data_IF_651130626686
#
_entry.id   IF_651130626686
#
_cell.length_a   1.000
_cell.length_b   1.000
_cell.length_c   1.000
_cell.angle_alpha   90.00
_cell.angle_beta   90.00
_cell.angle_gamma   90.00
#
_symmetry.space_group_name_H-M   'P 1'
#
loop_
_entity.id
_entity.type
_entity.pdbx_description
1 polymer ?
#
# COMPACT_ATOMS: atom_id res chain seq x y z
N UNK A 1 15.02 2.24 -9.62
CA UNK A 1 14.86 1.94 -8.52
C UNK A 1 14.10 1.60 -7.93
N UNK A 2 13.62 0.15 -7.32
CA UNK A 2 12.62 -0.81 -6.71
C UNK A 2 12.61 -0.25 -5.37
N UNK A 3 10.98 -0.34 -4.68
CA UNK A 3 11.05 -0.68 -3.89
C UNK A 3 9.96 -1.70 -2.97
N UNK A 4 10.58 -1.68 -1.76
CA UNK A 4 10.17 -3.21 -0.69
C UNK A 4 9.31 -2.43 0.45
N UNK A 5 7.94 -3.52 0.44
CA UNK A 5 7.22 -3.50 1.70
C UNK A 5 7.36 -4.44 2.49
N UNK A 6 7.68 -4.73 3.52
CA UNK A 6 7.86 -5.87 4.61
C UNK A 6 7.00 -6.05 5.47
N UNK A 7 5.92 -7.11 4.91
CA UNK A 7 4.96 -7.04 5.95
C UNK A 7 4.38 -8.43 7.32
N UNK A 8 5.62 -8.81 7.52
CA UNK A 8 6.30 -9.31 8.61
C UNK A 8 6.64 -10.96 7.83
N UNK A 9 5.85 -11.98 8.27
CA UNK A 9 6.25 -13.42 8.47
C UNK A 9 5.35 -13.37 6.63
N UNK A 10 4.66 -12.57 6.06
CA UNK A 10 4.21 -12.51 4.76
C UNK A 10 5.17 -12.22 3.93
N UNK A 11 5.53 -12.75 2.91
CA UNK A 11 6.29 -12.30 1.47
C UNK A 11 6.27 -10.44 1.49
N UNK A 12 7.51 -10.83 1.08
CA UNK A 12 8.18 -9.15 1.37
C UNK A 12 7.10 -8.34 -0.10
N UNK A 13 6.34 -6.93 -0.49
CA UNK A 13 6.10 -7.18 -1.66
C UNK A 13 6.64 -6.03 -2.51
N UNK A 14 7.93 -6.75 -3.30
CA UNK A 14 9.04 -5.97 -4.29
C UNK A 14 8.46 -5.18 -5.66
N UNK A 15 8.55 -4.58 -5.77
CA UNK A 15 7.88 -3.67 -7.37
C UNK A 15 8.98 -2.36 -7.53
N UNK A 16 8.89 -1.97 -8.83
CA UNK A 16 9.10 -1.00 -9.29
C UNK A 16 9.08 0.63 -8.71
N UNK A 17 9.94 1.31 -8.19
CA UNK A 17 9.58 2.28 -7.54
C UNK A 17 9.04 3.40 -7.35
N UNK A 18 8.56 3.46 -8.74
CA UNK A 18 7.51 4.58 -9.17
C UNK A 18 5.98 3.89 -8.77
N UNK A 19 5.81 2.38 -9.05
CA UNK A 19 4.26 1.65 -8.56
C UNK A 19 4.50 1.85 -7.23
N UNK A 20 5.46 2.20 -6.37
CA UNK A 20 5.74 1.74 -4.63
C UNK A 20 5.16 2.98 -4.05
N UNK A 21 6.00 4.39 -4.66
CA UNK A 21 5.48 5.76 -4.08
C UNK A 21 4.41 6.07 -4.78
N UNK A 22 3.47 5.38 -5.47
CA UNK A 22 2.51 6.24 -6.16
C UNK A 22 1.40 5.40 -4.77
N UNK A 23 1.06 4.05 -5.03
CA UNK A 23 0.40 2.91 -4.12
C UNK A 23 0.53 3.51 -2.36
N UNK A 24 2.14 4.13 -1.76
CA UNK A 24 1.92 4.71 -0.89
C UNK A 24 1.29 5.79 -0.40
N UNK A 25 1.52 6.64 -1.39
CA UNK A 25 0.63 7.62 -1.83
C UNK A 25 -0.82 7.78 -1.59
N UNK A 26 -1.21 7.03 -2.42
CA UNK A 26 -2.92 6.73 -2.24
C UNK A 26 -3.26 6.00 -1.10
N UNK A 27 -2.95 4.84 -0.97
CA UNK A 27 -3.02 4.56 0.73
C UNK A 27 -2.78 6.00 1.81
N UNK A 28 -2.00 6.33 1.48
CA UNK A 28 -1.85 7.89 2.85
C UNK A 28 -3.03 8.35 2.91
N UNK A 29 -3.34 8.87 1.31
CA UNK A 29 -4.41 9.97 1.27
C UNK A 29 -6.03 8.96 1.95
N UNK A 30 -5.98 7.89 1.77
CA UNK A 30 -7.12 7.17 2.46
C UNK A 30 -7.53 7.02 4.02
N UNK A 31 -6.01 7.44 4.64
CA UNK A 31 -5.59 7.26 5.74
C UNK A 31 -6.05 8.45 6.73
N UNK A 32 -5.64 9.92 6.02
CA UNK A 32 -5.92 10.70 6.77
C UNK A 32 -7.55 11.22 6.37
N UNK A 33 -8.53 11.26 7.48
CA UNK A 33 -7.70 12.11 9.02
C UNK A 33 -7.62 11.06 9.87
N UNK A 34 -7.83 9.89 10.08
CA UNK A 34 -8.11 8.72 10.82
C UNK A 34 -7.13 8.41 11.68
N UNK A 35 -5.61 8.31 10.74
CA UNK A 35 -4.55 7.73 10.74
C UNK A 35 -3.28 7.84 10.28
N UNK A 36 -3.10 9.33 10.87
CA UNK A 36 -2.32 10.52 10.45
C UNK A 36 -0.48 9.82 10.71
N UNK A 37 -0.46 9.60 11.75
CA UNK A 37 0.97 8.83 11.93
C UNK A 37 1.28 7.33 11.23
N UNK A 38 0.03 6.68 10.95
CA UNK A 38 0.22 6.00 9.69
C UNK A 38 0.76 5.73 8.14
N UNK A 39 -0.23 7.00 8.19
CA UNK A 39 0.14 7.83 6.02
C UNK A 39 1.56 8.92 6.34
N UNK A 40 1.48 9.08 7.39
CA UNK A 40 2.80 10.04 7.59
C UNK A 40 4.01 8.81 7.41
N UNK A 41 4.05 7.21 8.47
CA UNK A 41 5.25 6.62 7.74
C UNK A 41 5.15 6.26 6.64
N UNK A 42 4.13 5.81 5.78
CA UNK A 42 3.96 5.40 4.59
C UNK A 42 4.69 6.80 3.49
N UNK A 43 4.30 8.09 3.27
CA UNK A 43 4.43 9.20 2.57
C UNK A 43 6.22 8.65 3.36
N UNK A 44 7.01 8.82 4.09
CA UNK A 44 8.56 8.52 4.72
C UNK A 44 9.29 7.58 4.30
N UNK A 45 8.32 6.17 4.24
CA UNK A 45 8.94 5.14 3.47
C UNK A 45 9.11 5.46 1.65
N UNK A 46 8.62 6.39 1.30
CA UNK A 46 8.77 6.62 0.10
C UNK A 46 10.31 6.62 -0.72
N UNK A 47 10.92 6.23 -2.46
CA UNK A 47 12.11 6.29 -2.86
C UNK A 47 12.93 7.51 -2.68
N UNK A 48 12.60 8.62 -3.00
CA UNK A 48 13.06 9.90 -2.55
C UNK A 48 13.43 9.82 -1.16
N UNK A 49 13.08 9.53 -0.27
CA UNK A 49 12.99 9.91 1.28
C UNK A 49 13.81 8.84 2.27
N UNK A 50 13.50 7.08 2.09
CA UNK A 50 14.07 6.43 3.03
C UNK A 50 14.26 5.18 1.78
N UNK A 51 15.02 5.69 0.68
CA UNK A 51 15.25 4.45 -0.29
C UNK A 51 14.90 3.38 -0.89
N UNK A 52 13.20 3.50 -0.69
CA UNK A 52 12.08 2.64 -0.74
C UNK A 52 11.38 1.61 -0.14
N UNK A 53 12.11 1.80 1.43
CA UNK A 53 12.06 0.57 2.69
C UNK A 53 10.96 0.58 3.42
N UNK A 54 9.77 -0.07 3.75
CA UNK A 54 8.62 0.61 4.50
C UNK A 54 8.09 -1.11 5.11
N UNK A 55 8.54 -0.58 6.33
CA UNK A 55 8.49 -2.10 7.35
C UNK A 55 7.15 -1.95 7.97
N UNK A 56 6.06 -2.73 7.97
CA UNK A 56 4.86 -3.01 8.27
C UNK A 56 4.79 -4.09 9.37
N UNK A 57 5.94 -5.00 9.39
CA UNK A 57 5.88 -5.88 10.76
C UNK A 57 5.58 -5.43 11.74
N UNK A 58 6.07 -4.51 12.02
CA UNK A 58 5.61 -3.84 13.46
C UNK A 58 4.19 -3.32 13.85
N UNK A 59 3.35 -3.28 12.67
CA UNK A 59 2.27 -2.38 13.13
C UNK A 59 1.20 -3.65 13.63
N UNK A 60 0.24 -2.99 14.79
CA UNK A 60 -1.07 -3.92 15.33
C UNK A 60 -1.66 -3.97 14.60
N UNK A 61 -2.62 -5.28 15.08
CA UNK A 61 -3.96 -5.79 14.28
C UNK A 61 -4.67 -4.79 13.65
N UNK A 62 -4.80 -3.52 14.72
CA UNK A 62 -5.54 -2.70 14.42
C UNK A 62 -5.81 -1.40 13.74
N UNK A 63 -3.89 -1.36 13.63
CA UNK A 63 -3.12 -0.19 12.68
C UNK A 63 -3.01 -0.91 11.51
N UNK A 64 -2.82 -2.50 11.25
CA UNK A 64 -2.71 -3.17 10.08
C UNK A 64 -4.18 -3.31 9.71
N UNK A 65 -5.34 -3.69 10.35
CA UNK A 65 -6.59 -3.23 9.27
C UNK A 65 -6.91 -2.11 9.03
N UNK A 66 -6.47 -0.86 9.30
CA UNK A 66 -7.16 0.19 8.97
C UNK A 66 -6.51 0.47 7.79
N UNK A 67 -4.73 -0.11 7.44
CA UNK A 67 -3.87 0.07 6.24
C UNK A 67 -5.03 -1.03 5.06
N UNK A 68 -4.90 -1.66 5.34
CA UNK A 68 -6.14 -3.39 4.16
C UNK A 68 -7.08 -2.42 4.10
N UNK A 69 -7.71 -1.72 4.77
CA UNK A 69 -9.01 -0.70 4.17
C UNK A 69 -8.94 0.21 3.88
N UNK A 70 -7.56 1.37 4.09
CA UNK A 70 -7.23 1.96 3.01
C UNK A 70 -6.79 1.89 2.11
N UNK A 71 -6.14 0.47 1.84
CA UNK A 71 -5.42 0.02 0.15
C UNK A 71 -6.40 -0.57 -0.27
N UNK A 72 -7.71 -0.87 0.04
CA UNK A 72 -8.77 -1.13 -0.64
C UNK A 72 -9.61 -0.48 -0.85
N UNK A 73 -9.99 0.86 -0.69
CA UNK A 73 -10.59 2.14 -1.06
C UNK A 73 -9.67 2.73 -1.69
N UNK A 74 -8.44 3.18 -2.00
CA UNK A 74 -7.15 3.36 -2.63
C UNK A 74 -7.19 2.96 -4.06
N UNK A 75 -6.80 1.40 -4.10
CA UNK A 75 -7.28 0.61 -5.47
C UNK A 75 -8.43 0.91 -5.77
N UNK A 76 -9.78 1.00 -5.37
CA UNK A 76 -10.79 1.03 -5.75
C UNK A 76 -11.08 2.92 -6.54
N UNK A 77 -10.35 3.89 -5.87
CA UNK A 77 -10.10 5.10 -6.45
C UNK A 77 -9.62 4.99 -7.93
N UNK A 78 -8.29 4.46 -7.80
CA UNK A 78 -7.71 4.29 -8.81
C UNK A 78 -8.50 3.89 -9.86
N UNK A 79 -9.13 2.50 -9.81
CA UNK A 79 -9.87 2.35 -10.81
C UNK A 79 -10.81 2.66 -11.53
N UNK A 80 -11.62 3.75 -10.40
CA UNK A 80 -12.95 4.09 -11.07
C UNK A 80 -12.46 5.64 -11.76
N UNK A 81 -11.16 6.25 -11.57
CA UNK A 81 -10.54 7.04 -12.12
C UNK A 81 -9.83 6.91 -13.40
N UNK A 82 -9.58 5.67 -13.94
CA UNK A 82 -9.22 4.72 -15.20
C UNK A 82 -8.22 5.28 -15.55
N UNK A 83 -7.38 5.14 -16.46
CA UNK A 83 -6.23 5.20 -16.90
C UNK A 83 -5.94 6.72 -17.40
N UNK A 84 -6.96 7.58 -17.91
CA UNK A 84 -6.85 8.91 -18.14
C UNK A 84 -6.13 9.36 -17.07
N UNK A 85 -6.48 9.03 -15.75
CA UNK A 85 -5.44 9.66 -14.73
C UNK A 85 -3.98 9.81 -14.60
N UNK A 86 -3.84 9.08 -15.35
CA UNK A 86 -2.44 8.24 -15.54
C UNK A 86 -1.87 9.82 -16.70
N UNK A 87 -0.66 9.95 -16.84
CA UNK A 87 0.40 10.74 -17.22
C UNK A 87 0.69 9.78 -18.61
N UNK A 88 0.72 8.62 -18.42
CA UNK A 88 0.69 7.67 -19.46
C UNK A 88 -0.20 6.46 -19.33
N UNK A 89 -1.19 6.73 -19.88
CA UNK A 89 -2.41 5.33 -19.75
C UNK A 89 -1.75 4.19 -19.76
N UNK A 90 -0.79 3.82 -20.63
CA UNK A 90 -0.34 2.53 -20.87
C UNK A 90 0.18 2.06 -20.20
N UNK A 91 0.58 2.77 -18.66
CA UNK A 91 1.32 2.19 -17.83
C UNK A 91 0.02 1.31 -16.58
N UNK A 92 -1.56 2.31 -17.15
CA UNK A 92 -2.35 1.91 -16.02
C UNK A 92 -2.63 0.43 -15.42
N UNK A 93 -2.67 -0.37 -16.48
CA UNK A 93 -2.95 -2.47 -16.40
C UNK A 93 -1.91 -2.67 -15.23
N UNK A 94 -0.46 -2.49 -15.69
CA UNK A 94 0.66 -2.77 -15.00
C UNK A 94 0.54 -2.42 -13.52
N UNK A 95 0.45 -1.25 -13.58
CA UNK A 95 -0.23 -0.83 -11.75
C UNK A 95 -1.54 -1.02 -11.11
N UNK A 96 -2.24 -1.18 -11.56
CA UNK A 96 -3.75 -2.04 -11.05
C UNK A 96 -3.05 -3.37 -10.90
N UNK A 97 -2.24 -3.92 -11.46
CA UNK A 97 -2.20 -5.49 -11.37
C UNK A 97 -1.09 -5.57 -10.06
N UNK A 98 -0.33 -4.68 -10.05
CA UNK A 98 0.82 -4.74 -9.00
C UNK A 98 0.46 -3.97 -7.70
N UNK A 99 -1.04 -3.28 -7.45
CA UNK A 99 -1.37 -2.40 -6.16
C UNK A 99 -2.63 -3.55 -6.05
N UNK A 100 -3.11 -4.58 -7.16
CA UNK A 100 -4.15 -5.55 -6.48
C UNK A 100 -2.94 -6.74 -6.06
N UNK A 101 -2.06 -7.17 -6.18
CA UNK A 101 -0.88 -7.90 -5.82
C UNK A 101 -0.90 -7.84 -4.28
N UNK A 102 -0.31 -6.41 -3.87
CA UNK A 102 -0.39 -5.81 -2.21
C UNK A 102 -1.33 -5.48 -1.73
N UNK A 103 -2.78 -5.87 -2.24
CA UNK A 103 -4.29 -5.59 -1.35
C UNK A 103 -4.44 -7.14 -1.53
N UNK A 104 -3.72 -8.18 -2.56
CA UNK A 104 -4.28 -9.46 -1.88
C UNK A 104 -3.07 -10.26 -0.57
N UNK A 105 -2.08 -9.66 -0.78
CA UNK A 105 -0.99 -10.11 0.18
C UNK A 105 -1.44 -9.35 2.10
N UNK A 106 -2.13 -8.20 1.52
CA UNK A 106 -2.64 -7.53 3.22
C UNK A 106 -3.77 -8.21 3.61
N UNK A 107 -4.49 -9.17 2.63
CA UNK A 107 -5.97 -9.28 3.08
C UNK A 107 -5.42 -10.88 3.26
N UNK A 108 -4.30 -11.75 3.29
CA UNK A 108 -3.62 -12.34 3.69
C UNK A 108 -3.16 -12.84 4.82
N UNK A 109 -2.93 -11.51 5.72
CA UNK A 109 -2.36 -11.65 6.64
C UNK A 109 -2.96 -11.96 7.93
N UNK A 110 -1.72 -12.95 8.79
CA UNK A 110 -2.71 -13.09 9.88
C UNK A 110 -3.46 -12.24 10.99
N UNK A 111 -2.58 -11.23 10.90
CA UNK A 111 -3.47 -9.88 11.61
C UNK A 111 -4.98 -9.54 11.01
N UNK A 112 -5.56 -9.88 10.19
CA UNK A 112 -6.79 -9.80 9.99
C UNK A 112 -7.77 -10.75 9.91
N UNK A 113 -6.92 -12.24 10.32
CA UNK A 113 -7.73 -13.62 10.22
C UNK A 113 -8.04 -14.23 11.36
N UNK A 114 -7.61 -13.87 12.59
CA UNK A 114 -7.30 -14.05 13.98
C UNK A 114 -8.23 -13.14 14.67
N UNK A 115 -10.07 -14.06 14.23
CA UNK A 115 -10.70 -13.52 15.49
C UNK A 115 -10.01 -13.73 17.01
N UNK A 116 -10.51 -12.67 17.99
CA UNK A 116 -10.09 -12.82 19.78
C UNK A 116 -11.41 -14.21 19.59
N UNK A 117 -10.76 -15.34 20.57
CA UNK A 117 -11.42 -16.48 21.06
C UNK A 117 -12.27 -15.78 22.32
#
# INVERSE_FOLDING_TARGET
MSGVIVLGDNADWIVAGWVYDNVLAYIAEELEPSRRELAQLLLNSRTGVALGYCDLSGLDAGQFQSLAQAAARALSAVKKRGPSAFHYPSFYPGFVDRFEELRRLLEGDARLTTRPR
#
